data_IF_929895158478
#
_entry.id   IF_929895158478
#
_cell.length_a   1.000
_cell.length_b   1.000
_cell.length_c   1.000
_cell.angle_alpha   90.00
_cell.angle_beta   90.00
_cell.angle_gamma   90.00
#
_symmetry.space_group_name_H-M   'P 1'
#
loop_
_entity.id
_entity.type
_entity.pdbx_description
1 polymer ?
#
# COMPACT_ATOMS: atom_id res chain seq x y z
N UNK A 1 -7.09 26.97 -10.86
CA UNK A 1 -5.29 27.14 -10.16
C UNK A 1 -4.94 28.31 -9.86
N UNK A 2 -5.48 29.44 -10.50
CA UNK A 2 -4.35 30.76 -10.30
C UNK A 2 -5.01 31.28 -9.30
N UNK A 3 -6.35 31.56 -8.74
CA UNK A 3 -6.89 32.22 -7.45
C UNK A 3 -6.26 30.96 -6.03
N UNK A 4 -6.13 29.84 -6.71
CA UNK A 4 -5.70 28.93 -5.62
C UNK A 4 -3.69 28.86 -4.87
N UNK A 5 -3.28 29.16 -6.37
CA UNK A 5 -1.59 30.09 -6.20
C UNK A 5 -1.84 31.35 -4.98
N UNK A 6 -2.29 32.29 -6.09
CA UNK A 6 -2.61 33.39 -5.47
C UNK A 6 -2.23 33.82 -4.24
N UNK A 7 -3.61 32.45 -3.33
CA UNK A 7 -4.12 33.00 -1.82
C UNK A 7 -3.09 32.35 -0.81
N UNK A 8 -2.42 30.88 -1.40
CA UNK A 8 -1.55 30.39 -0.72
C UNK A 8 0.04 30.87 -0.79
N UNK A 9 0.68 31.08 -2.30
CA UNK A 9 1.69 31.32 -1.98
C UNK A 9 2.17 32.89 -1.89
N UNK A 10 1.12 33.41 -1.52
CA UNK A 10 1.34 35.02 -0.84
C UNK A 10 1.73 34.75 1.17
N UNK A 11 1.59 33.19 1.57
CA UNK A 11 1.44 32.66 2.75
C UNK A 11 3.36 32.20 2.73
N UNK A 12 3.62 31.31 2.21
CA UNK A 12 4.85 30.73 1.70
C UNK A 12 5.23 30.56 0.80
N UNK A 13 6.66 30.59 0.61
CA UNK A 13 7.13 30.52 -1.20
C UNK A 13 6.50 28.86 -1.97
N UNK A 14 6.50 29.62 -3.55
CA UNK A 14 6.01 28.08 -3.91
C UNK A 14 6.67 26.53 -3.68
N UNK A 15 8.34 26.99 -3.67
CA UNK A 15 8.92 26.00 -3.12
C UNK A 15 8.54 24.87 -2.19
N UNK A 16 8.21 25.68 -1.29
CA UNK A 16 7.26 24.93 0.22
C UNK A 16 6.07 24.35 -0.25
N UNK A 17 5.04 24.20 -1.35
CA UNK A 17 4.09 23.88 -1.50
C UNK A 17 4.42 22.77 -2.46
N UNK A 18 3.19 21.33 -2.30
CA UNK A 18 3.22 20.14 -2.99
C UNK A 18 1.82 19.79 -3.37
N UNK A 19 1.61 20.03 -4.56
CA UNK A 19 0.11 19.71 -5.30
C UNK A 19 0.57 18.33 -5.67
N UNK A 20 -0.24 17.45 -5.49
CA UNK A 20 -0.86 15.84 -5.01
C UNK A 20 -2.33 15.75 -5.61
N UNK A 21 -2.33 14.94 -6.41
CA UNK A 21 -2.95 14.19 -6.81
C UNK A 21 -3.79 12.68 -6.13
N UNK A 22 -4.90 12.61 -5.93
CA UNK A 22 -5.52 11.83 -4.72
C UNK A 22 -6.65 11.52 -4.66
N UNK A 23 -6.82 10.21 -4.81
CA UNK A 23 -8.10 9.64 -4.66
C UNK A 23 -8.74 9.97 -3.27
N UNK A 24 -10.02 10.82 -3.39
CA UNK A 24 -10.29 11.20 -2.00
C UNK A 24 -11.79 10.83 -1.26
N UNK A 25 -12.56 10.23 -2.49
CA UNK A 25 -14.13 10.09 -2.66
C UNK A 25 -14.24 8.67 -3.19
N UNK A 26 -14.32 7.30 -2.49
CA UNK A 26 -14.29 6.05 -2.30
C UNK A 26 -15.58 5.60 -3.20
N UNK A 27 -15.31 4.76 -4.12
CA UNK A 27 -16.39 4.13 -4.37
C UNK A 27 -16.67 2.73 -3.73
N UNK A 28 -17.48 2.48 -3.34
CA UNK A 28 -17.58 1.30 -2.29
C UNK A 28 -17.28 -0.07 -2.88
N UNK A 29 -17.58 -0.27 -4.31
CA UNK A 29 -17.09 -1.65 -4.45
C UNK A 29 -15.47 -1.86 -5.34
N UNK A 30 -14.35 -2.40 -5.07
CA UNK A 30 -13.24 -2.37 -5.73
C UNK A 30 -13.24 -3.37 -6.71
N UNK A 31 -14.61 -4.47 -6.88
CA UNK A 31 -14.15 -5.44 -8.08
C UNK A 31 -14.89 -4.71 -9.25
N UNK A 32 -15.61 -3.81 -8.99
CA UNK A 32 -17.07 -2.81 -9.57
C UNK A 32 -15.74 -1.64 -10.25
N UNK A 33 -15.02 -1.33 -9.51
CA UNK A 33 -13.81 -0.55 -9.88
C UNK A 33 -13.04 -0.50 -11.13
N UNK A 34 -12.74 -2.02 -10.50
CA UNK A 34 -11.34 -2.80 -11.42
C UNK A 34 -12.28 -2.67 -12.43
N UNK A 35 -13.23 -3.08 -12.76
CA UNK A 35 -14.05 -3.75 -14.51
C UNK A 35 -14.69 -2.53 -15.01
N UNK A 36 -14.56 -1.42 -14.44
CA UNK A 36 -15.26 -0.24 -14.83
C UNK A 36 -13.76 0.85 -15.01
N UNK A 37 -12.92 1.01 -14.77
CA UNK A 37 -11.91 1.95 -14.71
C UNK A 37 -10.66 1.30 -14.20
N UNK A 38 -10.00 0.20 -15.17
CA UNK A 38 -8.16 -0.14 -14.43
C UNK A 38 -7.90 1.04 -13.75
N UNK A 39 -7.64 2.14 -14.33
CA UNK A 39 -6.53 3.49 -14.46
C UNK A 39 -6.81 3.35 -12.84
N UNK A 40 -7.99 4.07 -12.38
CA UNK A 40 -8.07 4.57 -11.72
C UNK A 40 -7.90 3.34 -10.33
N UNK A 41 -8.57 2.35 -10.46
CA UNK A 41 -8.04 1.08 -9.73
C UNK A 41 -6.49 1.40 -9.33
N UNK A 42 -5.83 1.10 -10.58
CA UNK A 42 -4.69 1.26 -10.14
C UNK A 42 -3.81 2.22 -9.23
N UNK A 43 -4.43 3.11 -9.73
CA UNK A 43 -4.14 4.57 -8.92
C UNK A 43 -4.47 4.30 -7.36
N UNK A 44 -5.21 4.02 -7.19
CA UNK A 44 -5.80 3.78 -6.04
C UNK A 44 -4.75 3.01 -4.88
N UNK A 45 -4.53 1.66 -6.04
CA UNK A 45 -3.72 0.95 -5.11
C UNK A 45 -2.25 1.38 -4.83
N UNK A 46 -1.65 2.33 -5.72
CA UNK A 46 -0.23 2.99 -5.26
C UNK A 46 -0.42 3.75 -4.34
N UNK A 47 -1.54 4.27 -4.33
CA UNK A 47 -1.64 5.60 -3.37
C UNK A 47 -1.79 4.82 -1.63
N UNK A 48 -2.52 4.12 -1.64
CA UNK A 48 -2.73 3.01 -0.96
C UNK A 48 -1.53 2.28 -0.45
N UNK A 49 -0.75 1.62 -1.05
CA UNK A 49 0.32 1.16 -0.93
C UNK A 49 1.34 1.85 -0.53
N UNK A 50 1.64 3.31 -1.08
CA UNK A 50 2.36 4.31 -0.07
C UNK A 50 1.89 5.11 1.11
N UNK A 51 0.80 5.07 1.20
CA UNK A 51 0.46 5.67 2.34
C UNK A 51 0.98 4.26 3.47
N UNK A 52 0.36 2.94 3.12
CA UNK A 52 0.92 1.95 4.06
C UNK A 52 2.19 1.82 4.03
N UNK A 53 3.28 1.82 3.56
CA UNK A 53 4.68 1.99 3.66
C UNK A 53 5.34 3.47 4.22
N UNK A 54 4.26 4.76 4.17
CA UNK A 54 4.69 5.84 4.84
C UNK A 54 4.53 6.42 6.25
N UNK A 55 3.65 5.09 6.68
CA UNK A 55 2.77 5.32 7.74
C UNK A 55 3.03 4.93 9.00
N UNK A 56 3.90 4.97 10.24
CA UNK A 56 3.91 4.26 11.51
C UNK A 56 2.60 3.77 11.66
N UNK A 57 2.37 2.31 11.62
CA UNK A 57 0.91 1.33 12.28
C UNK A 57 1.65 1.09 13.68
N UNK A 58 1.36 1.85 14.25
CA UNK A 58 1.41 1.17 16.08
C UNK A 58 0.71 -0.20 16.42
N UNK A 59 1.55 -1.19 16.68
CA UNK A 59 0.71 -2.63 16.88
C UNK A 59 0.32 -3.43 15.74
N UNK A 60 0.91 -2.83 14.99
CA UNK A 60 0.69 -3.54 13.21
C UNK A 60 1.58 -5.09 13.76
N UNK A 61 0.56 -6.46 13.65
CA UNK A 61 1.04 -7.73 13.65
C UNK A 61 1.91 -7.68 12.87
N UNK A 62 2.63 -8.92 12.84
CA UNK A 62 3.87 -9.12 11.53
C UNK A 62 3.15 -9.68 10.58
N UNK A 63 2.24 -11.07 11.06
CA UNK A 63 1.71 -11.75 10.29
C UNK A 63 1.00 -11.27 9.30
N UNK A 64 0.21 -10.19 9.65
CA UNK A 64 -0.61 -9.19 8.90
C UNK A 64 0.40 -8.07 7.93
N UNK A 65 1.64 -7.68 7.84
CA UNK A 65 2.60 -7.32 7.51
C UNK A 65 3.14 -8.23 6.53
N UNK A 66 3.49 -9.48 6.76
CA UNK A 66 3.94 -10.37 5.83
C UNK A 66 2.97 -11.00 4.94
N UNK A 67 1.55 -10.94 5.25
CA UNK A 67 0.35 -10.84 3.93
C UNK A 67 0.92 -10.23 3.22
N UNK A 68 0.52 -8.43 3.54
CA UNK A 68 0.39 -7.58 2.46
C UNK A 68 1.82 -7.79 1.61
N UNK A 69 2.83 -7.73 2.43
CA UNK A 69 3.67 -7.87 1.69
C UNK A 69 3.89 -9.44 0.59
N UNK A 70 3.41 -10.52 0.64
CA UNK A 70 3.21 -11.57 0.39
C UNK A 70 2.48 -10.85 -0.94
N UNK A 71 1.51 -10.42 -0.74
CA UNK A 71 0.40 -9.97 -1.89
C UNK A 71 0.97 -8.46 -2.82
N UNK A 72 1.72 -7.81 -2.45
CA UNK A 72 2.47 -6.80 -2.99
C UNK A 72 3.56 -7.41 -3.77
N UNK A 73 4.45 -8.57 -3.58
CA UNK A 73 5.07 -9.56 -4.58
C UNK A 73 4.66 -9.94 -5.04
N UNK A 74 3.37 -10.84 -5.19
CA UNK A 74 2.90 -11.65 -6.08
C UNK A 74 2.73 -10.35 -7.40
N UNK A 75 1.77 -9.37 -6.93
CA UNK A 75 1.58 -8.71 -7.78
C UNK A 75 2.56 -7.61 -8.83
N UNK A 76 3.73 -7.04 -7.74
CA UNK A 76 4.96 -7.40 -8.42
C UNK A 76 5.66 -8.27 -9.53
N UNK A 77 5.35 -9.81 -9.26
CA UNK A 77 5.66 -10.82 -10.21
C UNK A 77 4.91 -11.58 -10.89
N UNK A 78 3.53 -10.60 -11.48
CA UNK A 78 2.68 -10.77 -12.01
C UNK A 78 2.76 -11.93 -13.46
N UNK A 79 4.24 -11.29 -13.57
CA UNK A 79 4.48 -12.11 -14.96
C UNK A 79 5.15 -13.27 -14.89
N UNK A 80 5.96 -13.52 -13.85
CA UNK A 80 6.37 -15.05 -13.43
C UNK A 80 6.18 -15.76 -13.10
N UNK A 81 6.06 -17.05 -13.61
CA UNK A 81 5.78 -18.69 -13.35
C UNK A 81 5.71 -18.23 -11.77
N UNK A 82 4.31 -19.44 -10.69
CA UNK A 82 3.81 -19.70 -9.81
C UNK A 82 5.01 -19.77 -8.85
N UNK A 83 6.48 -20.23 -9.17
CA UNK A 83 7.41 -20.47 -8.24
C UNK A 83 8.66 -19.20 -8.34
N UNK A 84 8.13 -17.98 -8.33
CA UNK A 84 9.32 -17.00 -8.33
C UNK A 84 9.96 -16.50 -7.40
N UNK A 85 9.10 -17.07 -6.10
CA UNK A 85 10.29 -16.29 -5.15
C UNK A 85 10.70 -17.71 -4.55
N UNK A 86 10.40 -19.41 -4.98
CA UNK A 86 11.82 -20.23 -4.69
C UNK A 86 12.87 -20.22 -5.08
N UNK A 87 12.77 -19.39 -6.72
CA UNK A 87 14.35 -18.67 -6.72
C UNK A 87 15.21 -18.38 -6.35
N UNK A 88 16.06 -18.26 -5.93
CA UNK A 88 16.99 -17.88 -4.75
C UNK A 88 17.06 -16.61 -5.29
N UNK A 89 17.74 -16.76 -6.80
CA UNK A 89 18.24 -15.51 -7.44
C UNK A 89 17.12 -14.21 -7.48
N UNK A 90 15.73 -14.25 -7.45
CA UNK A 90 14.44 -13.63 -7.64
C UNK A 90 14.34 -12.68 -5.91
N UNK A 91 14.42 -13.54 -5.24
CA UNK A 91 14.81 -13.04 -3.97
C UNK A 91 15.77 -12.02 -3.52
N UNK A 92 16.70 -12.43 -3.98
CA UNK A 92 18.18 -11.76 -3.94
C UNK A 92 17.94 -10.53 -4.79
N UNK A 93 17.55 -10.18 -5.68
CA UNK A 93 17.26 -9.14 -6.63
C UNK A 93 16.32 -8.13 -5.84
N UNK A 94 15.32 -8.54 -5.08
CA UNK A 94 14.57 -8.07 -4.29
C UNK A 94 15.33 -7.08 -3.29
N UNK A 95 16.16 -8.25 -2.55
CA UNK A 95 16.91 -7.68 -1.28
C UNK A 95 18.09 -6.64 -1.66
N UNK A 96 18.67 -6.66 -2.49
CA UNK A 96 19.51 -6.17 -3.49
C UNK A 96 19.55 -5.03 -4.03
N UNK A 97 18.46 -5.33 -4.87
CA UNK A 97 18.23 -4.15 -6.56
C UNK A 97 16.97 -3.52 -6.10
N UNK A 98 15.96 -3.88 -5.21
CA UNK A 98 15.05 -3.25 -5.25
C UNK A 98 14.78 -2.59 -3.71
N UNK A 99 15.22 -3.42 -2.94
CA UNK A 99 14.94 -3.27 -1.11
C UNK A 99 13.29 -3.49 -0.96
N UNK A 100 13.71 -4.45 0.32
CA UNK A 100 12.59 -5.33 0.88
C UNK A 100 11.48 -3.93 1.91
N UNK A 101 12.04 -2.57 1.70
CA UNK A 101 11.58 -1.54 2.41
C UNK A 101 10.04 -0.85 1.28
N UNK A 102 10.04 -1.25 -0.14
CA UNK A 102 9.19 -1.46 -1.19
C UNK A 102 7.70 -2.16 -0.80
N UNK A 103 8.08 -3.12 0.18
CA UNK A 103 7.09 -4.06 0.49
C UNK A 103 6.89 -4.42 1.80
N UNK A 104 7.54 -3.66 2.67
CA UNK A 104 7.39 -4.03 4.44
C UNK A 104 7.63 -1.80 5.12
N UNK A 105 6.73 -2.04 5.94
CA UNK A 105 7.69 -0.79 6.75
C UNK A 105 8.58 -1.02 7.47
N UNK A 106 9.07 -0.04 7.72
CA UNK A 106 10.38 -0.05 8.64
C UNK A 106 10.18 -0.75 9.86
N UNK A 107 9.51 -0.53 10.76
CA UNK A 107 9.23 -1.52 11.83
C UNK A 107 9.45 -3.02 11.64
N UNK A 108 8.91 -3.57 10.93
CA UNK A 108 8.71 -4.39 10.16
C UNK A 108 10.07 -5.36 10.01
N UNK A 109 10.98 -4.52 9.10
CA UNK A 109 12.42 -4.55 9.02
C UNK A 109 13.08 -4.61 9.91
N UNK A 110 13.05 -3.79 10.74
CA UNK A 110 14.08 -3.60 11.83
C UNK A 110 13.84 -4.81 13.18
N UNK A 111 12.34 -5.59 13.35
CA UNK A 111 12.13 -6.32 14.17
C UNK A 111 12.76 -7.41 14.20
N UNK A 112 12.79 -8.33 12.83
CA UNK A 112 13.05 -9.41 12.50
C UNK A 112 14.90 -9.28 12.06
N UNK A 113 15.20 -10.54 12.18
CA UNK A 113 16.72 -10.91 11.04
C UNK A 113 16.54 -11.26 9.99
N UNK A 114 17.28 -10.40 9.44
CA UNK A 114 17.10 -10.84 7.82
C UNK A 114 16.64 -12.36 7.35
N UNK A 115 17.67 -13.26 7.98
CA UNK A 115 17.37 -14.84 7.42
C UNK A 115 16.02 -15.17 7.81
N UNK A 116 15.23 -14.81 8.87
CA UNK A 116 14.15 -15.16 9.42
C UNK A 116 13.26 -14.55 8.35
N UNK A 117 13.23 -13.18 8.32
CA UNK A 117 12.46 -12.12 7.31
C UNK A 117 12.34 -13.06 6.42
N UNK A 118 12.82 -13.43 5.49
CA UNK A 118 13.19 -14.12 4.04
C UNK A 118 12.70 -15.21 3.90
N UNK A 119 12.59 -16.12 5.27
CA UNK A 119 11.83 -17.80 5.48
C UNK A 119 10.74 -17.34 5.44
N UNK A 120 10.14 -16.27 6.14
CA UNK A 120 8.77 -16.55 6.75
C UNK A 120 7.90 -15.82 5.71
N UNK A 121 8.81 -14.56 4.67
CA UNK A 121 8.00 -14.65 3.38
C UNK A 121 8.06 -15.62 2.94
N UNK A 122 8.96 -16.14 2.12
CA UNK A 122 8.69 -17.18 1.43
C UNK A 122 8.13 -18.46 1.37
N UNK A 123 7.93 -18.80 2.91
CA UNK A 123 6.68 -19.68 2.70
C UNK A 123 5.33 -19.27 3.12
N UNK A 124 5.19 -18.20 3.08
CA UNK A 124 4.08 -17.08 3.18
C UNK A 124 3.38 -17.13 1.77
N UNK A 125 4.30 -16.57 1.02
CA UNK A 125 4.14 -16.79 -0.52
C UNK A 125 3.26 -17.41 -1.04
N UNK A 126 3.73 -18.80 -1.09
CA UNK A 126 3.40 -19.96 -1.68
C UNK A 126 1.51 -20.01 -1.26
N UNK A 127 0.77 -19.19 -0.41
CA UNK A 127 -0.29 -19.05 -0.15
C UNK A 127 -1.35 -18.28 -1.21
N UNK A 128 -0.54 -17.39 -2.31
CA UNK A 128 -1.04 -16.21 -3.10
C UNK A 128 -0.28 -16.83 -4.67
N UNK A 129 0.38 -17.55 -5.04
CA UNK A 129 0.66 -17.74 -5.97
C UNK A 129 -0.36 -18.49 -6.98
N UNK A 130 -1.32 -18.74 -6.57
CA UNK A 130 -2.28 -18.86 -7.84
C UNK A 130 -3.34 -17.63 -8.02
N UNK A 131 -2.95 -16.89 -6.96
CA UNK A 131 -4.04 -15.62 -6.94
C UNK A 131 -3.89 -14.91 -8.45
N UNK A 132 -4.92 -14.39 -9.40
CA UNK A 132 -4.80 -13.43 -10.61
C UNK A 132 -3.89 -12.04 -9.78
N UNK A 133 -3.96 -10.99 -10.66
CA UNK A 133 -3.32 -9.86 -10.81
C UNK A 133 -4.43 -8.62 -9.98
N UNK A 134 -5.81 -9.09 -10.52
CA UNK A 134 -6.98 -8.24 -9.17
C UNK A 134 -6.92 -8.80 -8.59
N UNK A 135 -7.00 -10.79 -8.28
CA UNK A 135 -7.07 -10.75 -6.68
C UNK A 135 -6.12 -10.16 -5.82
N UNK A 136 -4.63 -10.41 -6.04
CA UNK A 136 -3.92 -9.77 -5.72
C UNK A 136 -4.12 -8.46 -5.12
N UNK A 137 -4.71 -7.37 -6.10
CA UNK A 137 -4.91 -6.24 -5.51
C UNK A 137 -5.50 -5.65 -4.45
N UNK A 138 -6.97 -6.46 -4.84
CA UNK A 138 -8.77 -6.67 -3.81
C UNK A 138 -7.99 -6.72 -3.09
N UNK A 139 -7.49 -7.88 -2.15
CA UNK A 139 -6.45 -8.24 -1.32
C UNK A 139 -5.97 -7.90 -0.53
N UNK A 140 -5.04 -6.95 -1.01
CA UNK A 140 -3.67 -6.36 -0.30
C UNK A 140 -4.75 -4.98 -0.26
N UNK A 141 -5.88 -4.37 -0.88
CA UNK A 141 -6.60 -3.33 -0.09
C UNK A 141 -7.35 -3.59 0.47
N UNK A 142 -7.88 -4.73 1.04
CA UNK A 142 -8.83 -5.12 1.98
C UNK A 142 -7.97 -5.19 2.82
N UNK A 143 -6.66 -6.05 3.01
CA UNK A 143 -5.89 -6.56 3.84
C UNK A 143 -5.27 -5.30 4.88
N UNK A 144 -5.33 -4.36 3.91
CA UNK A 144 -4.33 -2.86 4.26
C UNK A 144 -6.12 -2.10 4.76
N UNK A 145 -7.04 -2.12 4.65
CA UNK A 145 -7.89 -1.45 5.23
C UNK A 145 -8.07 -1.71 6.78
N UNK A 146 -7.80 -3.01 7.08
CA UNK A 146 -8.13 -3.46 8.36
C UNK A 146 -6.97 -2.83 9.26
N UNK A 147 -6.14 -2.35 9.05
CA UNK A 147 -4.53 -2.01 9.81
C UNK A 147 -4.52 -0.57 9.84
N UNK A 148 -5.34 0.41 8.62
CA UNK A 148 -5.53 1.82 7.76
C UNK A 148 -6.38 1.94 7.39
N UNK A 149 -7.08 2.68 8.32
CA UNK A 149 -8.21 3.33 7.40
C UNK A 149 -8.36 4.19 6.44
N UNK A 150 -7.69 3.77 5.36
CA UNK A 150 -7.83 4.66 4.29
C UNK A 150 -8.72 5.28 3.24
N UNK A 151 -10.02 4.67 3.57
CA UNK A 151 -11.70 5.16 2.92
C UNK A 151 -12.22 5.87 4.15
N UNK A 152 -11.71 6.44 5.09
CA UNK A 152 -12.06 6.89 5.76
C UNK A 152 -10.99 8.23 6.42
N UNK A 153 -11.91 9.53 6.62
CA UNK A 153 -10.81 10.77 7.12
C UNK A 153 -11.63 10.92 8.56
N UNK A 154 -11.19 11.04 9.56
CA UNK A 154 -11.50 11.58 10.89
C UNK A 154 -11.15 13.02 11.20
N UNK A 155 -12.27 14.01 11.80
CA UNK A 155 -12.06 15.28 12.25
C UNK A 155 -12.50 15.34 13.69
N UNK A 156 -12.08 15.77 14.67
CA UNK A 156 -12.39 16.26 15.57
C UNK A 156 -12.74 17.70 15.44
N UNK A 157 -14.52 17.47 16.49
CA UNK A 157 -15.19 18.55 15.86
C UNK A 157 -16.39 18.08 17.11
N UNK A 158 -16.86 19.70 17.26
CA UNK A 158 -17.83 19.59 18.27
C UNK A 158 -19.37 19.64 17.50
N UNK A 159 -20.06 18.84 17.76
CA UNK A 159 -21.30 19.09 16.99
C UNK A 159 -22.61 20.12 18.05
N UNK A 160 -23.32 20.35 17.75
CA UNK A 160 -24.52 21.49 17.94
C UNK A 160 -25.44 20.07 18.17
N UNK A 161 -26.43 20.84 19.52
CA UNK A 161 -27.44 20.21 19.56
C UNK A 161 -28.78 21.54 19.21
N UNK A 162 -29.83 21.09 18.28
CA UNK A 162 -31.02 21.77 18.24
C UNK A 162 -31.68 22.35 19.23
N UNK A 163 -31.41 23.38 19.29
CA UNK A 163 -32.39 24.89 20.39
C UNK A 163 -33.74 24.66 19.75
#
# INVERSE_FOLDING_TARGET
>A
MQAVREKYEKKHPSSEWRYELRIRYFISDLRDLHEKDTVTFHYLYDQVKDEYLSKELTGLAQDKAIQICCLALRHYFINLQDAALDKKSNFDYIEKEIGLHKFLPAPTLSSTKRKALRKVIQSNFKKYVSLSDKECMIQFLDAVRTVLRYDQEKFRCALGTPG
#
